data_IF_159861286787
#
_entry.id   IF_159861286787
#
_cell.length_a   1.000
_cell.length_b   1.000
_cell.length_c   1.000
_cell.angle_alpha   90.00
_cell.angle_beta   90.00
_cell.angle_gamma   90.00
#
_symmetry.space_group_name_H-M   'P 1'
#
loop_
_entity.id
_entity.type
_entity.pdbx_description
1 polymer ?
#
# COMPACT_ATOMS: atom_id res chain seq x y z
N UNK A 1 69.07 17.51 13.40
CA UNK A 1 68.90 16.27 14.10
C UNK A 1 67.37 15.69 14.65
N UNK A 2 66.54 15.02 13.68
CA UNK A 2 65.27 15.14 14.02
C UNK A 2 65.20 13.46 14.31
N UNK A 3 64.51 13.27 14.59
CA UNK A 3 64.31 11.46 14.62
C UNK A 3 63.07 11.65 14.04
N UNK A 4 62.91 10.73 13.25
CA UNK A 4 61.58 10.28 12.53
C UNK A 4 60.94 9.10 13.28
N UNK A 5 59.54 9.67 13.48
CA UNK A 5 58.22 8.68 14.11
C UNK A 5 57.39 8.47 12.81
N UNK A 6 57.04 7.16 12.77
CA UNK A 6 57.08 5.94 11.70
C UNK A 6 54.90 6.83 11.58
N UNK A 7 54.60 6.87 10.52
CA UNK A 7 53.52 7.31 9.84
C UNK A 7 53.01 5.18 10.50
N UNK A 8 52.14 5.57 11.45
CA UNK A 8 50.82 4.37 11.51
C UNK A 8 49.90 4.56 10.59
N UNK A 9 49.57 3.69 9.44
CA UNK A 9 48.52 4.09 8.63
C UNK A 9 47.43 2.84 8.97
N UNK A 10 46.37 3.32 9.60
CA UNK A 10 45.58 2.19 10.48
C UNK A 10 44.59 2.10 9.40
N UNK A 11 44.87 1.58 8.65
CA UNK A 11 43.76 1.02 7.44
C UNK A 11 42.68 0.19 8.18
N UNK A 12 41.88 0.97 8.38
CA UNK A 12 40.25 0.57 9.15
C UNK A 12 39.51 0.11 7.46
N UNK A 13 39.89 -1.79 7.81
CA UNK A 13 38.58 -2.43 6.75
C UNK A 13 37.73 -2.41 6.98
N UNK A 14 36.47 -1.52 6.73
CA UNK A 14 35.30 -1.31 7.09
C UNK A 14 34.95 -3.15 5.77
N UNK A 15 34.69 -4.19 6.19
CA UNK A 15 34.25 -5.09 5.45
C UNK A 15 32.59 -4.64 5.80
N UNK A 16 32.20 -3.81 4.65
CA UNK A 16 30.50 -4.13 4.33
C UNK A 16 30.37 -5.22 4.02
N UNK A 17 30.13 -6.36 4.51
CA UNK A 17 29.41 -7.62 3.89
C UNK A 17 27.99 -7.57 4.01
N UNK A 18 27.82 -6.91 2.54
CA UNK A 18 26.47 -6.62 2.29
C UNK A 18 25.66 -8.00 2.09
N UNK A 19 25.56 -8.61 3.32
CA UNK A 19 24.47 -9.54 2.92
C UNK A 19 23.06 -9.57 1.56
N UNK A 20 23.52 -9.62 0.65
CA UNK A 20 22.25 -9.34 -0.08
C UNK A 20 21.61 -10.50 0.16
N UNK A 21 19.84 -10.33 0.64
CA UNK A 21 18.78 -11.33 0.25
C UNK A 21 19.16 -12.46 -0.37
N UNK A 22 19.30 -13.32 -0.62
CA UNK A 22 19.74 -14.67 -1.39
C UNK A 22 18.32 -14.84 -1.22
N UNK A 23 17.16 -14.82 -2.55
CA UNK A 23 16.28 -15.13 -2.52
C UNK A 23 15.90 -16.70 -3.01
N UNK A 24 16.23 -17.37 -2.05
CA UNK A 24 16.33 -18.59 -1.79
C UNK A 24 14.42 -19.20 -1.95
N UNK A 25 13.84 -19.26 -2.60
CA UNK A 25 12.67 -19.78 -2.68
C UNK A 25 12.24 -20.72 -2.36
N UNK A 26 11.95 -21.52 -1.06
CA UNK A 26 12.05 -23.03 -1.01
C UNK A 26 10.77 -23.15 -1.24
N UNK A 27 10.22 -24.45 -2.50
CA UNK A 27 9.47 -24.54 -2.93
C UNK A 27 8.48 -25.26 -1.89
N UNK A 28 7.86 -25.16 -0.44
CA UNK A 28 7.21 -25.67 0.16
C UNK A 28 6.77 -25.06 1.25
N UNK A 29 6.75 -24.19 1.52
CA UNK A 29 5.52 -23.42 2.72
C UNK A 29 4.69 -22.70 1.89
N UNK A 30 3.26 -22.86 1.90
CA UNK A 30 2.35 -21.80 2.12
C UNK A 30 2.69 -21.25 3.41
N UNK A 31 3.04 -19.99 3.16
CA UNK A 31 3.07 -19.41 4.05
C UNK A 31 2.63 -19.42 5.93
N UNK A 32 2.48 -19.66 6.64
CA UNK A 32 1.57 -19.35 8.14
C UNK A 32 0.99 -17.60 8.17
N UNK A 33 1.19 -17.18 6.89
CA UNK A 33 0.74 -16.03 6.60
C UNK A 33 -0.61 -16.11 7.00
N UNK A 34 -1.26 -15.09 8.07
CA UNK A 34 -2.25 -14.97 8.68
C UNK A 34 -3.37 -14.48 7.39
N UNK A 35 -4.59 -15.27 7.40
CA UNK A 35 -5.21 -14.96 5.78
C UNK A 35 -5.62 -13.17 6.12
N UNK A 36 -5.54 -12.69 4.74
CA UNK A 36 -5.68 -11.43 4.53
C UNK A 36 -7.19 -11.21 4.00
N UNK A 37 -7.64 -10.73 4.60
CA UNK A 37 -9.42 -10.12 4.55
C UNK A 37 -9.69 -8.83 3.74
N UNK A 38 -9.83 -8.56 2.38
CA UNK A 38 -10.29 -7.55 1.44
C UNK A 38 -11.68 -7.21 1.76
N UNK A 39 -12.21 -5.86 2.41
CA UNK A 39 -13.75 -6.09 2.37
C UNK A 39 -13.73 -4.89 1.44
N UNK A 40 -15.03 -5.44 0.21
CA UNK A 40 -15.05 -4.23 -0.77
C UNK A 40 -15.90 -3.83 -0.74
N UNK A 41 -16.58 -2.32 -1.09
CA UNK A 41 -18.00 -1.99 -1.04
C UNK A 41 -18.97 -2.56 -2.17
N UNK A 42 -20.25 -2.70 -1.96
CA UNK A 42 -21.21 -2.97 -3.45
C UNK A 42 -20.95 -1.96 -4.25
N UNK A 43 -21.53 -2.74 -5.55
CA UNK A 43 -21.30 -1.54 -6.47
C UNK A 43 -19.83 -1.23 -7.21
N UNK A 44 -18.93 -2.04 -7.20
CA UNK A 44 -17.26 -1.30 -7.57
C UNK A 44 -17.25 -2.39 -8.52
N UNK A 45 -16.88 -1.81 -10.27
CA UNK A 45 -16.72 -2.48 -10.89
C UNK A 45 -15.93 -3.77 -11.10
N UNK A 46 -15.81 -4.72 -11.92
CA UNK A 46 -15.30 -6.16 -11.42
C UNK A 46 -13.71 -5.80 -11.77
N UNK A 47 -13.46 -5.07 -12.72
CA UNK A 47 -11.75 -4.58 -13.05
C UNK A 47 -11.31 -4.24 -11.85
N UNK A 48 -11.59 -2.85 -11.15
CA UNK A 48 -11.13 -1.86 -10.34
C UNK A 48 -11.08 -3.14 -8.98
N UNK A 49 -12.25 -4.09 -9.29
CA UNK A 49 -12.58 -5.28 -7.95
C UNK A 49 -10.87 -5.90 -8.18
N UNK A 50 -10.72 -6.03 -9.24
CA UNK A 50 -9.65 -6.99 -9.48
C UNK A 50 -8.32 -6.35 -8.93
N UNK A 51 -7.92 -5.40 -9.34
CA UNK A 51 -6.87 -4.13 -8.80
C UNK A 51 -6.95 -4.04 -7.41
N UNK A 52 -7.65 -4.12 -6.70
CA UNK A 52 -7.90 -4.04 -5.58
C UNK A 52 -7.61 -5.28 -4.69
N UNK A 53 -7.84 -6.60 -5.16
CA UNK A 53 -7.15 -7.80 -5.00
C UNK A 53 -6.24 -8.12 -5.34
N UNK A 54 -5.59 -7.47 -6.28
CA UNK A 54 -4.12 -7.46 -6.73
C UNK A 54 -2.91 -6.57 -5.66
N UNK A 55 -3.72 -5.51 -5.74
CA UNK A 55 -3.00 -4.59 -4.68
C UNK A 55 -2.93 -4.94 -2.89
N UNK A 56 -3.97 -5.61 -2.80
CA UNK A 56 -4.48 -5.75 -1.13
C UNK A 56 -3.31 -7.06 -0.86
N UNK A 57 -3.01 -8.39 -2.10
CA UNK A 57 -2.17 -9.30 -1.80
C UNK A 57 -0.50 -8.52 -1.34
N UNK A 58 -0.15 -7.19 -2.12
CA UNK A 58 1.23 -6.73 -2.26
C UNK A 58 1.93 -5.78 -0.71
N UNK A 59 0.37 -5.32 -0.12
CA UNK A 59 1.25 -4.96 1.07
C UNK A 59 0.84 -5.61 2.46
N UNK A 60 1.54 -4.86 3.07
CA UNK A 60 1.47 -5.06 4.74
C UNK A 60 1.10 -4.13 5.49
N UNK A 61 0.45 -4.84 6.55
CA UNK A 61 -0.49 -4.06 7.45
C UNK A 61 -1.33 -3.82 7.34
N UNK A 62 -1.96 -2.52 7.79
CA UNK A 62 -3.36 -2.44 7.70
C UNK A 62 -3.54 -1.68 6.28
N UNK A 63 -4.19 -1.35 5.20
CA UNK A 63 -4.54 -0.33 4.03
C UNK A 63 -5.69 -0.29 3.93
N UNK A 64 -6.40 0.85 3.11
CA UNK A 64 -7.43 1.21 2.77
C UNK A 64 -7.55 2.43 1.30
N UNK A 65 -8.52 2.01 0.65
CA UNK A 65 -8.65 2.74 -1.04
C UNK A 65 -9.64 3.37 -0.23
N UNK A 66 -9.99 4.41 -1.16
CA UNK A 66 -11.30 5.76 -0.80
C UNK A 66 -11.08 6.36 -2.47
N UNK A 67 -12.17 6.98 -2.44
CA UNK A 67 -12.52 7.21 -4.22
C UNK A 67 -13.66 8.56 -3.93
N UNK A 68 -13.52 9.19 -4.72
CA UNK A 68 -14.38 10.40 -4.89
C UNK A 68 -15.98 9.62 -5.07
N UNK A 69 -16.92 9.96 -4.50
CA UNK A 69 -18.42 9.66 -4.47
C UNK A 69 -18.87 10.55 -5.42
N UNK A 70 -19.77 9.49 -6.72
CA UNK A 70 -20.21 10.55 -7.46
C UNK A 70 -21.98 10.92 -6.97
N UNK A 71 -22.11 12.29 -7.64
CA UNK A 71 -22.79 12.79 -7.32
C UNK A 71 -24.66 11.83 -6.73
N UNK A 72 -25.82 12.64 -6.57
CA UNK A 72 -26.67 11.43 -6.13
C UNK A 72 -27.34 11.53 -8.18
N UNK A 73 -27.62 10.70 -8.29
CA UNK A 73 -28.73 9.86 -9.89
C UNK A 73 -27.67 9.82 -10.17
N UNK A 74 -26.49 9.85 -10.49
CA UNK A 74 -25.27 9.64 -11.30
C UNK A 74 -24.29 8.22 -11.04
N UNK A 75 -25.06 7.44 -12.55
CA UNK A 75 -24.93 5.43 -12.50
C UNK A 75 -23.05 5.70 -13.08
N UNK A 76 -22.75 4.24 -12.34
CA UNK A 76 -21.27 4.15 -12.16
C UNK A 76 -21.06 3.08 -13.46
N UNK A 77 -20.59 3.72 -14.30
CA UNK A 77 -20.24 2.92 -15.90
C UNK A 77 -19.41 2.13 -15.83
N UNK A 78 -19.66 0.82 -15.82
CA UNK A 78 -18.55 0.13 -15.46
C UNK A 78 -18.00 -0.97 -17.13
N UNK A 79 -18.45 -0.14 -18.38
CA UNK A 79 -18.34 -0.77 -19.67
C UNK A 79 -17.00 0.52 -20.45
N UNK A 80 -16.87 1.17 -19.54
CA UNK A 80 -16.22 2.87 -20.32
C UNK A 80 -14.82 2.68 -19.81
N UNK A 81 -13.97 2.86 -20.41
CA UNK A 81 -12.83 3.87 -19.87
C UNK A 81 -12.49 4.69 -19.48
N UNK A 82 -13.84 5.95 -19.53
CA UNK A 82 -13.81 7.15 -19.34
C UNK A 82 -14.21 7.97 -17.54
N UNK A 83 -14.00 7.05 -16.53
CA UNK A 83 -13.73 7.20 -15.16
C UNK A 83 -12.96 6.55 -14.50
N UNK A 84 -11.35 7.10 -14.84
CA UNK A 84 -10.57 6.67 -13.96
C UNK A 84 -10.79 8.06 -13.14
N UNK A 85 -11.41 7.85 -11.76
CA UNK A 85 -11.37 8.71 -10.82
C UNK A 85 -10.58 8.38 -9.91
N UNK A 86 -9.34 9.79 -9.57
CA UNK A 86 -8.60 9.50 -8.45
C UNK A 86 -8.97 8.78 -7.71
N UNK A 87 -8.20 7.76 -7.24
CA UNK A 87 -7.55 6.99 -6.18
C UNK A 87 -7.02 7.29 -4.93
N UNK A 88 -7.11 7.52 -4.14
CA UNK A 88 -6.52 7.68 -2.68
C UNK A 88 -6.45 6.32 -2.12
N UNK A 89 -5.39 6.23 -1.76
CA UNK A 89 -4.75 4.68 -1.33
C UNK A 89 -3.96 4.48 -0.03
N UNK A 90 -3.70 3.64 0.83
CA UNK A 90 -2.61 4.00 1.90
C UNK A 90 -2.52 2.64 2.37
N UNK A 91 -1.73 2.33 2.69
CA UNK A 91 -1.09 0.97 4.02
C UNK A 91 0.18 1.38 4.55
N UNK A 92 0.45 -0.14 5.12
CA UNK A 92 1.43 -0.03 6.58
C UNK A 92 1.08 0.50 7.71
N UNK A 93 -0.38 1.07 8.26
CA UNK A 93 -0.55 1.50 9.15
C UNK A 93 -0.81 -0.02 10.20
N UNK A 94 -1.00 0.16 11.24
CA UNK A 94 -1.27 -0.90 12.65
C UNK A 94 -2.57 -0.86 12.76
N UNK A 95 -3.66 0.17 12.43
CA UNK A 95 -5.13 0.27 12.68
C UNK A 95 -5.80 0.80 11.49
N UNK A 96 -7.00 0.36 11.21
CA UNK A 96 -7.84 0.66 9.98
C UNK A 96 -8.19 2.20 10.23
N UNK A 97 -8.75 2.86 11.44
CA UNK A 97 -8.76 3.99 11.39
C UNK A 97 -7.72 4.64 11.04
N UNK A 98 -6.35 4.60 11.13
CA UNK A 98 -4.94 5.35 10.16
C UNK A 98 -5.31 4.95 9.12
N UNK A 99 -5.55 4.12 8.67
CA UNK A 99 -5.26 3.57 7.26
C UNK A 99 -6.30 4.66 6.27
N UNK A 100 -7.40 4.52 6.92
CA UNK A 100 -9.17 4.97 6.52
C UNK A 100 -8.43 6.55 6.45
N UNK A 101 -7.92 6.90 7.40
CA UNK A 101 -7.51 8.48 7.46
C UNK A 101 -6.90 8.93 6.42
N UNK A 102 -5.71 8.26 6.22
CA UNK A 102 -4.84 8.96 4.89
C UNK A 102 -5.01 9.17 3.77
N UNK A 103 -6.26 7.52 3.39
CA UNK A 103 -6.67 6.75 2.04
C UNK A 103 -7.62 8.11 2.01
N UNK A 104 -8.56 8.68 2.67
CA UNK A 104 -9.73 9.63 2.52
C UNK A 104 -8.62 10.87 2.60
N UNK A 105 -7.96 11.11 3.03
CA UNK A 105 -6.84 12.29 2.82
C UNK A 105 -6.20 12.42 1.76
N UNK A 106 -5.75 11.62 0.81
CA UNK A 106 -5.10 11.51 0.04
C UNK A 106 -5.88 11.86 -1.35
N UNK A 107 -7.30 10.65 -1.11
CA UNK A 107 -8.57 10.98 -2.18
C UNK A 107 -8.94 12.55 -1.92
N UNK A 108 -9.16 13.56 -0.76
CA UNK A 108 -9.74 14.48 -0.79
C UNK A 108 -8.64 15.68 -1.48
N UNK A 109 -7.18 15.57 -1.19
CA UNK A 109 -6.60 16.45 -1.95
C UNK A 109 -6.20 16.22 -3.39
N UNK A 110 -6.82 15.60 -3.82
CA UNK A 110 -7.34 15.28 -5.92
C UNK A 110 -8.68 15.52 -5.94
N UNK A 111 -9.62 15.41 -4.86
CA UNK A 111 -11.28 15.59 -5.25
C UNK A 111 -11.50 16.49 -6.69
N UNK A 112 -11.54 16.02 -8.01
CA UNK A 112 -12.29 16.82 -9.02
C UNK A 112 -13.70 17.77 -8.70
N UNK A 113 -13.15 18.74 -8.98
CA UNK A 113 -14.88 19.29 -9.24
C UNK A 113 -15.92 18.87 -9.39
N UNK A 114 -17.16 19.17 -9.14
CA UNK A 114 -18.68 18.17 -9.22
C UNK A 114 -18.60 17.15 -8.05
N UNK A 115 -17.26 16.92 -7.37
CA UNK A 115 -17.53 15.53 -6.91
C UNK A 115 -17.47 16.41 -4.96
N UNK A 116 -18.70 15.90 -4.17
CA UNK A 116 -19.00 16.13 -2.86
C UNK A 116 -18.20 16.29 -1.67
N UNK A 117 -17.69 14.61 -1.78
CA UNK A 117 -16.26 13.71 -1.24
C UNK A 117 -16.01 12.59 -1.39
N UNK A 118 -15.03 12.56 -0.84
CA UNK A 118 -14.75 10.76 -0.71
C UNK A 118 -14.93 9.86 0.14
N UNK A 119 -14.85 8.72 -0.31
CA UNK A 119 -15.68 7.55 0.43
C UNK A 119 -14.67 6.07 0.20
N UNK A 120 -14.08 6.01 1.82
CA UNK A 120 -13.64 4.44 1.91
C UNK A 120 -14.67 3.65 1.16
N UNK A 121 -13.86 2.83 0.17
CA UNK A 121 -14.38 1.38 -0.86
C UNK A 121 -14.12 0.16 -0.34
N UNK A 122 -12.74 -0.23 0.55
CA UNK A 122 -11.81 -1.05 0.30
C UNK A 122 -10.88 -0.61 1.63
N UNK A 123 -11.11 -1.79 2.15
CA UNK A 123 -10.00 -2.24 3.66
C UNK A 123 -9.25 -3.61 3.49
N UNK A 124 -8.38 -3.48 3.65
CA UNK A 124 -7.78 -5.15 3.39
C UNK A 124 -6.43 -5.10 5.28
N UNK A 125 -6.58 -5.78 5.56
CA UNK A 125 -6.62 -6.37 7.35
C UNK A 125 -6.26 -7.65 7.60
N UNK A 126 -5.41 -7.79 8.28
CA UNK A 126 -5.27 -9.45 8.96
C UNK A 126 -6.59 -10.18 9.52
N UNK A 127 -7.02 -11.06 9.06
CA UNK A 127 -8.05 -11.99 9.76
C UNK A 127 -8.52 -11.67 10.98
N UNK A 128 -7.04 -11.73 12.08
CA UNK A 128 -6.76 -11.53 13.45
C UNK A 128 -6.99 -10.30 13.95
N UNK A 129 -7.48 -9.20 13.32
CA UNK A 129 -7.56 -7.80 13.61
C UNK A 129 -8.76 -7.54 13.68
N UNK A 130 -10.11 -7.86 13.41
CA UNK A 130 -11.28 -7.84 13.55
C UNK A 130 -11.58 -7.17 14.43
#
# INVERSE_FOLDING_TARGET
MYKPFALTAAMIATVFGFSTPTHAGNPGKVSSETPRVLRISKGICETSRQDMIGWARRIEGVGSYAVPRYPAGQQVKCDGSDSVLPIGYSWGYDTQAEADAAAMAACTARLPSGFDRCVVIGQSFDRTSR
#
